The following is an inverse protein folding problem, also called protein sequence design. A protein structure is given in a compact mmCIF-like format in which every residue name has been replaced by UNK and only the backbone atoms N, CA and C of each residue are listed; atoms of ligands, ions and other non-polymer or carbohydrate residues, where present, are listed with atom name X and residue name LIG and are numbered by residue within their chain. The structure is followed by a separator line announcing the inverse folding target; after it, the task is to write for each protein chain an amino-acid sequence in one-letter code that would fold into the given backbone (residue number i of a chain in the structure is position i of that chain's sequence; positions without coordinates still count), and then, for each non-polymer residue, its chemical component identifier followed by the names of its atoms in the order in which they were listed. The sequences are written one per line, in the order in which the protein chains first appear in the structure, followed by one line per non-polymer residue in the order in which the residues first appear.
data_IF_738209154172
#
_entry.id   IF_738209154172
#
_cell.length_a   1.000
_cell.length_b   1.000
_cell.length_c   1.000
_cell.angle_alpha   90.00
_cell.angle_beta   90.00
_cell.angle_gamma   90.00
#
_symmetry.space_group_name_H-M   'P 1'
#
loop_
_entity.id
_entity.type
_entity.pdbx_description
1 polymer ?
#
# COMPACT_ATOMS: atom_id res chain seq x y z
N UNK A 1 7.80 -13.15 55.04
CA UNK A 1 7.64 -14.74 54.65
C UNK A 1 7.44 -14.09 53.18
N UNK A 2 8.10 -14.92 51.96
CA UNK A 2 8.42 -14.74 50.52
C UNK A 2 6.98 -15.29 50.29
N UNK A 3 6.22 -14.50 49.05
CA UNK A 3 5.42 -15.48 48.04
C UNK A 3 6.32 -15.52 46.55
N UNK A 4 7.21 -16.16 46.67
CA UNK A 4 7.81 -16.01 45.44
C UNK A 4 7.59 -17.63 44.51
N UNK A 5 7.28 -17.59 43.55
CA UNK A 5 7.10 -19.04 42.65
C UNK A 5 5.45 -19.22 42.08
N UNK A 6 5.45 -18.60 41.14
CA UNK A 6 4.07 -18.72 40.65
C UNK A 6 4.64 -19.01 38.98
N UNK A 7 4.62 -20.15 38.36
CA UNK A 7 5.38 -20.26 37.31
C UNK A 7 4.30 -19.05 35.96
N UNK A 8 5.29 -18.74 35.29
CA UNK A 8 4.70 -17.53 34.06
C UNK A 8 3.48 -17.77 33.37
N UNK A 9 3.49 -19.18 33.24
CA UNK A 9 2.31 -20.07 32.70
C UNK A 9 0.78 -19.75 33.62
N UNK A 10 0.95 -19.63 34.92
CA UNK A 10 -0.17 -19.35 35.51
C UNK A 10 -0.52 -17.75 35.92
N UNK A 11 0.39 -17.18 35.76
CA UNK A 11 -0.03 -15.73 35.22
C UNK A 11 -0.48 -15.25 33.99
N UNK A 12 -0.16 -16.21 33.09
CA UNK A 12 -1.54 -16.06 32.06
C UNK A 12 -2.42 -16.78 31.86
N UNK A 13 -3.05 -17.69 32.54
CA UNK A 13 -4.36 -18.76 33.16
C UNK A 13 -5.24 -17.53 33.87
N UNK A 14 -4.12 -16.83 34.73
CA UNK A 14 -5.22 -16.33 35.49
C UNK A 14 -5.51 -14.68 34.60
N UNK A 15 -4.34 -14.06 34.16
CA UNK A 15 -4.79 -13.16 33.02
C UNK A 15 -6.11 -13.70 32.18
N UNK A 16 -5.76 -14.79 31.20
CA UNK A 16 -6.52 -15.28 30.33
C UNK A 16 -7.77 -15.34 31.07
N UNK A 17 -8.25 -15.76 32.40
CA UNK A 17 -9.03 -15.98 33.07
C UNK A 17 -9.81 -14.66 33.63
N UNK A 18 -9.00 -13.28 33.87
CA UNK A 18 -9.80 -12.38 34.06
C UNK A 18 -10.03 -11.48 33.07
N UNK A 19 -9.66 -11.84 31.42
CA UNK A 19 -10.42 -11.33 29.82
C UNK A 19 -11.52 -12.32 29.88
N UNK A 20 -11.53 -13.70 30.39
CA UNK A 20 -12.76 -14.07 29.89
C UNK A 20 -14.02 -13.90 31.19
N UNK A 21 -13.77 -13.75 32.30
CA UNK A 21 -14.66 -13.15 33.12
C UNK A 21 -15.11 -11.42 32.52
N UNK A 22 -14.46 -11.02 32.04
CA UNK A 22 -14.67 -9.52 31.65
C UNK A 22 -15.65 -9.85 30.46
N UNK A 23 -15.22 -10.62 29.26
CA UNK A 23 -16.31 -11.13 28.67
C UNK A 23 -17.67 -11.43 28.82
N UNK A 24 -17.63 -12.41 29.59
CA UNK A 24 -18.80 -13.00 30.63
C UNK A 24 -19.73 -11.81 31.28
N UNK A 25 -19.05 -11.36 31.68
CA UNK A 25 -20.08 -9.54 32.44
C UNK A 25 -20.09 -8.58 31.25
N UNK A 26 -19.71 -8.72 30.00
CA UNK A 26 -19.91 -8.27 29.13
C UNK A 26 -20.76 -8.82 28.20
N UNK A 27 -21.51 -10.13 28.28
CA UNK A 27 -22.02 -10.58 27.73
C UNK A 27 -23.79 -10.45 28.57
N UNK A 28 -23.86 -11.08 29.57
CA UNK A 28 -24.87 -10.42 30.81
C UNK A 28 -26.01 -9.85 30.50
N UNK A 29 -26.84 -9.98 30.19
CA UNK A 29 -27.76 -9.08 29.70
C UNK A 29 -27.82 -7.79 30.50
N UNK A 30 -28.21 -8.18 32.21
CA UNK A 30 -28.57 -7.55 33.40
C UNK A 30 -27.56 -6.62 33.77
N UNK A 31 -27.96 -5.44 33.46
CA UNK A 31 -26.90 -3.82 34.03
C UNK A 31 -26.64 -3.00 32.84
N UNK A 32 -27.76 -2.03 33.01
CA UNK A 32 -27.31 -0.82 31.61
C UNK A 32 -25.89 0.46 32.08
N UNK A 33 -26.03 0.21 33.81
CA UNK A 33 -25.64 1.58 34.64
C UNK A 33 -23.38 1.46 34.78
N UNK A 34 -23.31 0.25 34.96
CA UNK A 34 -22.13 -0.25 34.86
C UNK A 34 -21.35 -0.56 34.01
N UNK A 35 -21.90 -0.22 32.82
CA UNK A 35 -21.17 0.13 30.92
C UNK A 35 -20.52 1.51 30.85
N UNK A 36 -21.37 2.48 31.56
CA UNK A 36 -20.58 3.71 31.48
C UNK A 36 -19.13 4.07 31.87
N UNK A 37 -19.32 3.81 32.85
CA UNK A 37 -18.27 3.83 34.38
C UNK A 37 -17.00 3.05 34.18
N UNK A 38 -17.04 1.70 33.41
CA UNK A 38 -16.40 1.09 32.88
C UNK A 38 -15.74 1.48 31.87
N UNK A 39 -16.84 1.97 30.75
CA UNK A 39 -15.60 2.24 29.24
C UNK A 39 -15.26 3.45 29.37
N UNK A 40 -15.82 4.64 30.08
CA UNK A 40 -15.08 5.74 30.69
C UNK A 40 -13.38 5.49 31.28
N UNK A 41 -13.82 5.35 32.27
CA UNK A 41 -11.96 4.56 32.82
C UNK A 41 -11.20 3.73 31.76
N UNK A 42 -11.77 2.71 31.59
CA UNK A 42 -11.28 1.81 30.62
C UNK A 42 -10.46 2.37 29.08
N UNK A 43 -11.76 3.61 28.54
CA UNK A 43 -10.65 4.58 27.37
C UNK A 43 -10.20 5.55 27.94
N UNK A 44 -10.07 6.12 28.94
CA UNK A 44 -9.32 7.04 29.86
C UNK A 44 -7.59 5.94 29.74
N UNK A 45 -7.76 5.09 30.86
CA UNK A 45 -6.56 4.31 31.20
C UNK A 45 -5.87 3.48 29.65
N UNK A 46 -6.89 3.30 28.61
CA UNK A 46 -6.44 2.46 27.56
C UNK A 46 -6.07 3.69 26.61
N UNK A 47 -6.11 4.86 27.17
CA UNK A 47 -5.74 6.21 26.27
C UNK A 47 -4.35 6.49 26.40
N UNK A 48 -4.09 6.28 27.38
CA UNK A 48 -2.90 6.60 28.77
C UNK A 48 -1.92 5.46 27.62
N UNK A 49 -2.17 3.70 27.91
CA UNK A 49 -1.58 3.04 27.60
C UNK A 49 -0.83 2.73 25.78
N UNK A 50 -2.46 3.03 25.26
CA UNK A 50 -1.88 3.87 23.42
C UNK A 50 -1.35 4.93 23.27
N UNK A 51 -1.15 5.93 24.04
CA UNK A 51 -0.49 7.16 24.21
C UNK A 51 1.26 6.64 24.42
N UNK A 52 1.45 5.92 25.20
CA UNK A 52 2.43 5.63 24.94
C UNK A 52 3.45 4.48 24.09
N UNK A 53 2.39 3.72 23.42
CA UNK A 53 2.54 3.16 22.35
C UNK A 53 2.63 3.13 21.05
N UNK A 54 2.01 5.02 20.98
CA UNK A 54 1.75 5.18 19.65
C UNK A 54 3.03 6.40 19.23
N UNK A 55 3.36 6.55 19.99
CA UNK A 55 4.61 7.34 20.03
C UNK A 55 6.10 6.96 19.40
N UNK A 56 6.19 5.86 19.01
CA UNK A 56 7.66 4.95 18.59
C UNK A 56 7.02 5.23 16.74
N UNK A 57 7.91 5.76 16.24
CA UNK A 57 8.64 5.69 15.18
C UNK A 57 8.64 4.35 15.12
N UNK A 58 9.13 3.68 13.67
CA UNK A 58 9.26 2.20 13.61
C UNK A 58 10.61 1.70 14.60
N UNK A 59 11.60 2.34 15.16
CA UNK A 59 12.69 2.30 16.23
C UNK A 59 12.53 2.78 17.05
N UNK A 60 11.75 2.31 18.41
CA UNK A 60 12.34 2.47 19.68
C UNK A 60 11.72 0.67 20.41
N UNK A 61 12.77 0.25 20.58
CA UNK A 61 13.08 -1.00 21.52
C UNK A 61 13.38 -2.43 20.67
N UNK A 62 14.67 -2.36 20.38
CA UNK A 62 15.79 -3.78 19.94
C UNK A 62 16.48 -3.71 20.58
N UNK A 63 16.77 -3.80 21.96
CA UNK A 63 17.94 -3.59 22.79
C UNK A 63 17.94 -5.09 23.56
N UNK A 64 16.57 -5.89 23.97
CA UNK A 64 16.59 -6.80 24.52
C UNK A 64 17.04 -7.92 23.98
N UNK A 65 17.88 -8.41 23.00
CA UNK A 65 17.07 -9.78 21.68
C UNK A 65 18.53 -9.72 21.20
N UNK A 66 19.46 -9.55 21.63
CA UNK A 66 21.36 -9.96 20.87
C UNK A 66 21.35 -11.48 22.05
N UNK A 67 20.97 -11.38 23.02
CA UNK A 67 21.55 -12.99 23.59
C UNK A 67 20.94 -14.21 23.45
N UNK A 68 19.84 -14.18 22.64
CA UNK A 68 18.95 -15.55 22.97
C UNK A 68 18.55 -16.30 21.37
N UNK A 69 19.14 -15.89 20.40
CA UNK A 69 18.82 -16.73 19.39
C UNK A 69 17.70 -17.18 19.03
N UNK A 70 16.78 -15.95 19.09
CA UNK A 70 15.51 -15.93 18.80
C UNK A 70 14.70 -15.40 17.18
N UNK A 71 14.19 -16.55 16.59
CA UNK A 71 13.80 -15.99 14.85
C UNK A 71 12.37 -14.48 14.60
N UNK A 72 13.06 -13.72 14.46
CA UNK A 72 12.30 -12.32 13.80
C UNK A 72 10.73 -12.89 13.30
N UNK A 73 10.17 -13.66 13.75
CA UNK A 73 8.74 -13.55 13.08
C UNK A 73 7.15 -13.06 14.07
N UNK A 74 8.24 -11.96 14.62
CA UNK A 74 7.11 -11.41 14.88
C UNK A 74 5.84 -10.23 13.54
N UNK A 75 6.60 -9.79 12.52
CA UNK A 75 5.52 -9.20 11.73
C UNK A 75 4.61 -9.80 11.37
N UNK A 76 3.98 -11.15 11.05
CA UNK A 76 3.61 -11.93 10.65
C UNK A 76 2.05 -11.77 11.45
N UNK A 77 2.04 -12.32 12.81
CA UNK A 77 0.65 -11.63 13.83
C UNK A 77 0.25 -9.75 13.42
N UNK A 78 1.25 -9.16 13.45
CA UNK A 78 0.52 -7.96 13.20
C UNK A 78 0.01 -7.46 11.61
N UNK A 79 0.81 -8.01 10.91
CA UNK A 79 -0.17 -8.38 9.75
C UNK A 79 -1.19 -8.65 9.28
N UNK A 80 -1.11 -10.26 10.11
CA UNK A 80 -2.82 -10.72 9.97
C UNK A 80 -3.62 -9.96 10.52
N UNK A 81 -3.06 -9.07 12.15
CA UNK A 81 -4.23 -8.71 12.98
C UNK A 81 -4.78 -7.45 11.63
N UNK A 82 -3.62 -6.57 11.17
CA UNK A 82 -4.56 -5.66 10.01
C UNK A 82 -4.79 -5.94 9.18
N UNK A 83 -4.66 -6.83 8.17
CA UNK A 83 -5.75 -7.59 7.15
C UNK A 83 -6.91 -8.11 7.64
N UNK A 84 -7.08 -9.02 7.82
CA UNK A 84 -7.60 -10.09 8.33
C UNK A 84 -9.23 -9.65 9.65
N UNK A 85 -8.86 -9.07 10.43
CA UNK A 85 -9.96 -8.81 11.65
C UNK A 85 -10.53 -7.37 11.46
N UNK A 86 -11.62 -6.74 12.27
CA UNK A 86 -11.90 -5.66 12.12
C UNK A 86 -10.80 -4.91 13.31
N UNK A 87 -10.15 -5.13 13.80
CA UNK A 87 -9.23 -3.93 14.60
C UNK A 87 -8.01 -3.75 13.26
N UNK A 88 -7.98 -4.40 12.25
CA UNK A 88 -7.29 -3.48 11.28
C UNK A 88 -7.99 -2.20 10.12
N UNK A 89 -9.75 -2.64 9.95
CA UNK A 89 -10.06 -1.50 10.13
C UNK A 89 -10.39 -0.45 10.67
N UNK A 90 -10.34 -0.88 12.39
CA UNK A 90 -10.25 0.09 13.08
C UNK A 90 -9.06 1.51 12.92
N UNK A 91 -7.79 0.73 12.82
CA UNK A 91 -6.71 1.38 12.32
C UNK A 91 -6.42 2.07 11.80
N UNK A 92 -7.26 1.49 10.33
CA UNK A 92 -7.07 2.11 9.28
C UNK A 92 -8.09 3.48 9.69
N UNK A 93 -9.23 3.30 9.86
CA UNK A 93 -10.00 4.52 10.46
C UNK A 93 -9.57 5.64 11.40
N UNK A 94 -8.74 5.44 11.92
CA UNK A 94 -7.70 6.02 13.04
C UNK A 94 -6.87 6.62 12.34
N UNK A 95 -6.24 6.21 11.12
CA UNK A 95 -5.41 7.04 10.28
C UNK A 95 -5.80 7.78 9.71
N UNK A 96 -7.07 7.57 9.23
CA UNK A 96 -7.92 8.35 8.02
C UNK A 96 -8.32 9.43 9.21
N UNK A 97 -8.66 9.45 10.00
CA UNK A 97 -8.99 11.04 10.81
C UNK A 97 -7.63 11.56 11.13
N UNK A 98 -6.85 10.75 11.39
CA UNK A 98 -5.18 11.27 11.83
C UNK A 98 -5.27 12.42 10.55
N UNK A 99 -5.45 12.06 9.02
CA UNK A 99 -4.64 12.25 8.30
C UNK A 99 -5.55 12.95 7.59
N UNK A 100 -7.17 13.22 7.56
CA UNK A 100 -7.81 14.58 7.43
C UNK A 100 -7.37 15.33 8.34
N UNK A 101 -7.26 15.22 9.96
CA UNK A 101 -6.55 16.47 10.58
C UNK A 101 -5.18 17.45 10.25
N UNK A 102 -4.33 16.23 9.79
CA UNK A 102 -2.85 17.09 9.22
C UNK A 102 -2.76 17.43 8.18
N UNK A 103 -3.65 16.83 7.07
CA UNK A 103 -3.88 17.54 5.72
C UNK A 103 -5.30 17.40 5.01
N UNK A 104 -5.64 18.78 5.52
CA UNK A 104 -7.45 18.51 5.65
C UNK A 104 -7.58 18.50 3.83
N UNK A 105 -6.16 19.05 2.96
CA UNK A 105 -6.81 18.96 1.25
C UNK A 105 -5.47 18.15 0.82
N UNK A 106 -5.37 17.14 1.16
CA UNK A 106 -4.91 16.38 0.94
C UNK A 106 -3.45 16.32 1.16
N UNK A 107 -2.26 15.60 1.30
CA UNK A 107 -1.24 15.33 1.43
C UNK A 107 -0.02 16.29 0.48
N UNK A 108 -0.56 16.08 -1.06
CA UNK A 108 -0.44 16.31 -1.88
C UNK A 108 -1.32 17.92 -2.77
N UNK A 109 -0.75 18.32 -3.51
CA UNK A 109 -1.40 19.02 -4.55
C UNK A 109 -1.23 18.35 -5.95
N UNK A 110 -2.03 17.75 -6.79
CA UNK A 110 -1.85 17.13 -7.97
C UNK A 110 -2.44 17.69 -9.25
N UNK A 111 -2.33 17.15 -10.12
CA UNK A 111 -3.06 18.38 -11.73
C UNK A 111 -3.35 16.51 -12.30
N UNK A 112 -4.43 17.18 -12.71
CA UNK A 112 -4.78 16.21 -13.49
C UNK A 112 -4.56 15.95 -14.47
N UNK A 113 -4.40 14.76 -15.35
CA UNK A 113 -4.10 14.45 -16.76
C UNK A 113 -4.96 14.34 -17.64
N UNK A 114 -5.20 15.01 -19.20
CA UNK A 114 -6.63 15.33 -19.68
C UNK A 114 -5.51 14.68 -21.16
N UNK A 115 -6.42 13.41 -21.58
CA UNK A 115 -6.31 12.90 -23.21
C UNK A 115 -7.10 13.42 -23.96
N UNK A 116 -7.42 12.57 -25.16
CA UNK A 116 -8.72 12.29 -26.02
C UNK A 116 -10.08 12.28 -25.46
N UNK A 117 -11.08 13.07 -24.44
CA UNK A 117 -12.48 12.50 -23.97
C UNK A 117 -11.42 11.74 -22.55
N UNK A 118 -10.94 11.19 -22.19
CA UNK A 118 -10.34 10.83 -21.07
C UNK A 118 -9.88 11.90 -19.88
N UNK A 119 -10.02 11.76 -18.75
CA UNK A 119 -9.15 12.44 -17.28
C UNK A 119 -8.40 11.63 -16.26
N UNK A 120 -7.71 11.32 -15.86
CA UNK A 120 -6.83 10.70 -14.92
C UNK A 120 -6.89 11.70 -13.55
N UNK A 121 -7.44 11.60 -12.36
CA UNK A 121 -7.38 12.64 -12.18
C UNK A 121 -7.02 11.94 -10.43
N UNK A 122 -5.59 12.03 -10.34
CA UNK A 122 -5.02 11.88 -8.56
C UNK A 122 -5.86 12.39 -7.81
N UNK A 123 -5.75 11.37 -6.76
CA UNK A 123 -6.93 12.00 -5.57
C UNK A 123 -5.65 11.90 -4.23
N UNK A 124 -5.05 12.70 -3.44
CA UNK A 124 -4.30 12.48 -2.23
C UNK A 124 -4.82 12.25 -1.22
N UNK A 125 -5.03 10.78 -0.75
CA UNK A 125 -5.51 10.36 0.27
C UNK A 125 -4.71 10.26 1.69
N UNK A 126 -5.09 9.64 2.82
CA UNK A 126 -4.40 9.39 4.45
C UNK A 126 -2.88 10.48 4.17
N UNK A 127 -2.30 9.97 4.59
CA UNK A 127 -0.83 10.49 4.82
C UNK A 127 0.25 10.65 3.64
N UNK A 128 -0.31 9.37 2.76
CA UNK A 128 0.87 9.32 1.49
C UNK A 128 0.16 8.59 -0.03
N UNK A 129 -1.05 8.19 0.85
CA UNK A 129 -1.82 6.74 -0.45
C UNK A 129 -2.31 7.63 -1.43
N UNK A 130 -2.14 7.55 -2.65
CA UNK A 130 -3.18 7.81 -3.80
C UNK A 130 -4.15 7.38 -4.41
N UNK A 131 -5.33 7.66 -4.39
CA UNK A 131 -6.86 7.51 -5.04
C UNK A 131 -6.68 7.71 -6.73
N UNK A 132 -7.26 7.23 -7.64
CA UNK A 132 -7.48 7.97 -8.61
C UNK A 132 -8.97 7.51 -9.16
N UNK A 133 -9.23 8.84 -9.76
CA UNK A 133 -10.71 9.08 -10.27
C UNK A 133 -10.24 9.13 -11.87
N UNK A 134 -11.12 7.61 -13.04
CA UNK A 134 -10.55 8.00 -14.21
C UNK A 134 -12.05 7.99 -14.89
N UNK A 135 -12.26 8.98 -15.64
CA UNK A 135 -13.42 9.79 -16.34
C UNK A 135 -13.50 9.81 -17.92
N UNK A 136 -14.26 9.30 -17.99
CA UNK A 136 -14.75 9.78 -19.64
C UNK A 136 -15.56 10.86 -19.63
N UNK A 137 -14.62 11.76 -19.94
CA UNK A 137 -15.53 12.82 -20.14
C UNK A 137 -17.00 13.76 -21.35
N UNK A 138 -16.51 12.36 -22.04
CA UNK A 138 -18.25 12.81 -22.92
C UNK A 138 -19.46 12.14 -22.15
N UNK A 139 -19.01 10.59 -22.02
CA UNK A 139 -19.72 9.82 -21.60
C UNK A 139 -20.34 10.37 -19.63
N UNK A 140 -20.02 10.93 -18.99
CA UNK A 140 -19.38 11.82 -17.46
C UNK A 140 -19.36 10.62 -16.95
N UNK A 141 -19.01 9.42 -17.44
CA UNK A 141 -18.47 8.05 -16.41
C UNK A 141 -17.35 7.82 -15.83
N UNK A 142 -17.12 7.05 -14.19
CA UNK A 142 -16.30 7.58 -13.84
C UNK A 142 -15.80 5.98 -13.19
N UNK A 143 -14.47 5.59 -13.33
CA UNK A 143 -13.71 4.69 -12.24
C UNK A 143 -13.31 5.31 -11.55
N UNK A 144 -13.18 4.46 -10.33
CA UNK A 144 -12.04 5.03 -9.18
C UNK A 144 -11.23 3.41 -9.01
N UNK A 145 -10.13 3.87 -8.96
CA UNK A 145 -8.94 2.98 -8.42
C UNK A 145 -8.62 3.32 -7.10
N UNK A 146 -8.40 2.48 -5.86
CA UNK A 146 -8.09 2.17 -4.66
C UNK A 146 -9.15 3.07 -3.47
N UNK A 147 -10.03 3.35 -3.43
CA UNK A 147 -10.98 4.65 -3.27
C UNK A 147 -10.79 4.40 -1.73
N UNK A 148 -9.60 4.83 -0.80
CA UNK A 148 -8.97 4.45 0.27
C UNK A 148 -9.73 5.78 1.14
N UNK A 149 -10.16 6.79 0.73
CA UNK A 149 -10.86 8.08 1.28
C UNK A 149 -11.89 8.04 1.12
N UNK A 150 -12.86 7.61 1.41
CA UNK A 150 -14.48 7.59 0.40
C UNK A 150 -15.21 8.84 0.82
N UNK A 151 -15.09 10.10 1.57
CA UNK A 151 -14.99 11.04 1.59
C UNK A 151 -14.38 12.19 0.65
N UNK A 152 -12.89 12.05 0.32
CA UNK A 152 -12.24 12.39 -0.50
C UNK A 152 -12.68 12.24 -2.04
N UNK A 153 -12.78 10.61 -2.40
CA UNK A 153 -12.96 10.54 -3.44
C UNK A 153 -14.49 11.05 -3.64
N UNK A 154 -15.68 10.42 -3.10
CA UNK A 154 -17.48 11.00 -3.35
C UNK A 154 -16.97 13.07 -3.53
N UNK A 155 -16.35 13.70 -2.76
CA UNK A 155 -16.50 15.40 -3.16
C UNK A 155 -15.13 15.19 -4.58
N UNK A 156 -14.76 14.68 -5.06
CA UNK A 156 -13.98 14.72 -6.31
C UNK A 156 -15.08 14.19 -7.26
N UNK A 157 -15.62 13.09 -6.74
CA UNK A 157 -16.75 12.82 -7.94
C UNK A 157 -18.19 13.89 -8.33
N UNK A 158 -18.46 14.47 -6.90
CA UNK A 158 -19.14 15.46 -7.23
C UNK A 158 -18.81 16.86 -7.99
N UNK A 159 -17.32 17.34 -7.84
CA UNK A 159 -16.68 18.48 -8.25
C UNK A 159 -16.77 18.24 -9.56
N UNK A 160 -16.15 16.97 -10.14
CA UNK A 160 -16.43 17.08 -12.06
C UNK A 160 -17.80 16.65 -12.23
N UNK A 161 -18.82 16.33 -11.79
CA UNK A 161 -20.02 15.97 -12.06
C UNK A 161 -20.58 14.80 -12.25
N UNK A 162 -19.38 13.44 -12.44
CA UNK A 162 -19.36 12.88 -13.39
C UNK A 162 -20.20 11.21 -12.66
N UNK A 163 -20.60 10.40 -12.93
CA UNK A 163 -21.10 9.42 -12.18
C UNK A 163 -20.27 8.01 -12.13
N UNK A 164 -19.95 7.63 -10.41
CA UNK A 164 -19.63 6.53 -10.21
C UNK A 164 -20.10 5.05 -11.26
N UNK A 165 -19.49 4.03 -11.64
CA UNK A 165 -19.92 3.00 -12.19
C UNK A 165 -18.73 1.87 -11.85
N UNK A 166 -17.76 2.56 -11.76
CA UNK A 166 -16.75 1.05 -11.01
C UNK A 166 -16.03 1.14 -10.00
N UNK A 167 -15.63 0.51 -9.27
CA UNK A 167 -14.35 0.52 -8.16
C UNK A 167 -13.00 -0.26 -8.69
N UNK A 168 -12.08 -0.30 -8.63
CA UNK A 168 -11.01 -1.06 -8.79
C UNK A 168 -10.29 -1.14 -7.88
N UNK A 169 -9.91 -2.24 -7.09
CA UNK A 169 -9.11 -2.78 -6.13
C UNK A 169 -7.90 -3.44 -6.53
N UNK A 170 -6.79 -2.57 -6.13
CA UNK A 170 -5.81 -3.30 -6.12
C UNK A 170 -5.21 -4.49 -5.54
N UNK A 171 -5.40 -4.59 -4.38
CA UNK A 171 -5.22 -5.60 -3.00
C UNK A 171 -6.56 -4.78 -2.12
N UNK A 172 -6.16 -6.18 -1.44
CA UNK A 172 -7.36 -5.95 -0.02
C UNK A 172 -6.95 -5.03 1.12
N UNK A 173 -5.68 -4.18 1.53
CA UNK A 173 -5.23 -3.55 2.36
C UNK A 173 -6.53 -2.20 2.62
N UNK A 174 -6.29 -1.53 3.86
CA UNK A 174 -7.64 -0.99 4.35
C UNK A 174 -7.22 0.50 3.61
N UNK A 175 -5.96 0.49 3.31
CA UNK A 175 -5.48 1.82 2.62
C UNK A 175 -5.65 2.09 1.07
N UNK A 176 -6.32 1.16 0.37
CA UNK A 176 -6.59 1.07 -0.32
C UNK A 176 -8.17 0.71 -0.77
N UNK A 177 -8.60 -0.52 0.12
CA UNK A 177 -9.89 -0.91 -0.14
C UNK A 177 -11.12 0.13 0.74
N UNK A 178 -10.49 0.61 1.58
CA UNK A 178 -11.23 1.17 2.94
C UNK A 178 -12.51 2.07 2.53
N UNK A 179 -12.40 2.66 1.50
CA UNK A 179 -14.09 3.12 1.29
C UNK A 179 -14.83 2.55 0.35
N UNK A 180 -14.57 1.43 0.08
CA UNK A 180 -15.91 0.59 -1.29
C UNK A 180 -17.02 0.10 -0.53
N UNK A 181 -16.93 -0.03 0.52
CA UNK A 181 -18.10 0.31 1.55
C UNK A 181 -19.24 1.40 1.32
N UNK A 182 -18.53 2.42 1.64
CA UNK A 182 -18.86 3.68 1.46
C UNK A 182 -19.46 4.41 0.47
N UNK A 183 -18.17 3.87 -0.49
CA UNK A 183 -18.91 4.42 -1.90
C UNK A 183 -19.63 3.47 -2.52
N UNK A 184 -19.63 2.54 -2.73
CA UNK A 184 -20.69 1.28 -3.04
C UNK A 184 -22.14 1.61 -2.62
N UNK A 185 -22.25 1.91 -1.27
CA UNK A 185 -23.66 2.35 -0.40
C UNK A 185 -24.36 3.66 -0.97
N UNK A 186 -23.75 4.46 -1.57
CA UNK A 186 -23.72 5.80 -2.00
C UNK A 186 -23.90 5.54 -3.60
N UNK A 187 -23.61 4.58 -4.13
CA UNK A 187 -23.39 5.02 -5.73
C UNK A 187 -24.05 3.27 -5.85
N UNK A 188 -25.24 2.94 -5.50
CA UNK A 188 -25.99 1.25 -5.73
C UNK A 188 -25.65 0.60 -7.08
N UNK A 189 -25.52 1.25 -8.23
CA UNK A 189 -25.08 0.62 -9.25
C UNK A 189 -24.13 0.72 -9.52
N UNK A 190 -23.17 0.98 -8.55
CA UNK A 190 -21.38 0.72 -8.80
C UNK A 190 -20.95 -0.35 -8.53
N UNK A 191 -20.07 -0.93 -9.45
CA UNK A 191 -19.34 -2.86 -9.27
C UNK A 191 -18.39 -2.40 -8.90
N UNK A 192 -18.13 -3.19 -7.28
CA UNK A 192 -16.73 -3.39 -6.98
C UNK A 192 -15.94 -4.64 -7.90
N UNK A 193 -14.55 -4.24 -8.44
CA UNK A 193 -13.79 -5.22 -8.92
C UNK A 193 -12.40 -5.41 -8.46
N UNK A 194 -11.47 -6.48 -8.22
CA UNK A 194 -10.77 -6.68 -7.47
C UNK A 194 -10.50 -8.20 -7.65
N UNK A 195 -9.61 -8.65 -7.18
CA UNK A 195 -9.21 -9.99 -7.09
C UNK A 195 -9.69 -11.16 -6.03
N UNK A 196 -10.51 -11.95 -6.54
CA UNK A 196 -11.42 -13.14 -5.29
C UNK A 196 -10.54 -13.66 -4.31
N UNK A 197 -9.04 -13.66 -4.72
CA UNK A 197 -7.86 -14.35 -3.85
C UNK A 197 -7.29 -13.30 -2.70
N UNK A 198 -7.68 -12.58 -2.82
CA UNK A 198 -7.74 -11.58 -1.75
C UNK A 198 -8.67 -10.54 -1.04
N UNK A 199 -9.93 -11.23 -0.76
CA UNK A 199 -11.11 -11.05 0.04
C UNK A 199 -11.35 -9.52 -0.04
N UNK A 200 -11.53 -8.73 -0.89
CA UNK A 200 -12.15 -7.98 -1.15
C UNK A 200 -12.47 -7.12 -0.55
N UNK A 201 -12.74 -6.23 0.56
CA UNK A 201 -14.18 -5.88 0.87
C UNK A 201 -15.43 -5.33 -0.03
N UNK A 202 -16.73 -5.93 0.17
CA UNK A 202 -17.67 -5.55 -0.92
C UNK A 202 -17.47 -5.90 -2.06
N UNK A 203 -16.54 -6.79 -2.37
CA UNK A 203 -16.55 -7.46 -3.94
C UNK A 203 -17.59 -7.77 -4.77
N UNK A 204 -17.80 -7.10 -6.03
CA UNK A 204 -19.06 -8.26 -6.43
C UNK A 204 -18.86 -8.66 -7.67
N UNK A 205 -18.09 -8.15 -8.70
CA UNK A 205 -16.97 -8.49 -9.48
C UNK A 205 -15.62 -8.92 -9.30
N UNK A 206 -16.19 -10.05 -9.36
CA UNK A 206 -13.76 -10.49 -9.42
C UNK A 206 -13.47 -10.81 -10.55
N UNK A 207 -12.43 -10.82 -10.98
CA UNK A 207 -11.14 -10.17 -11.38
C UNK A 207 -9.85 -11.38 -11.54
N UNK A 208 -9.56 -11.97 -12.75
CA UNK A 208 -8.45 -12.95 -12.68
C UNK A 208 -7.64 -12.08 -13.96
N UNK A 209 -6.50 -12.73 -13.55
CA UNK A 209 -5.50 -12.30 -14.91
C UNK A 209 -5.98 -11.98 -16.41
N UNK A 210 -5.75 -10.86 -17.04
CA UNK A 210 -6.01 -10.38 -18.48
C UNK A 210 -7.23 -10.09 -18.36
N UNK A 211 -8.59 -10.32 -17.29
CA UNK A 211 -9.84 -9.78 -17.70
C UNK A 211 -10.13 -8.52 -18.33
N UNK A 212 -11.17 -8.07 -18.74
CA UNK A 212 -11.62 -6.73 -19.08
C UNK A 212 -12.47 -5.59 -18.61
N UNK A 213 -12.31 -4.67 -18.08
CA UNK A 213 -13.48 -3.95 -17.54
C UNK A 213 -13.71 -2.72 -18.63
N UNK A 214 -14.76 -2.54 -19.18
CA UNK A 214 -15.03 -1.20 -19.94
C UNK A 214 -16.07 -0.85 -19.81
N UNK A 215 -15.74 0.98 -19.74
CA UNK A 215 -16.76 1.39 -19.57
C UNK A 215 -16.66 3.25 -19.86
N UNK A 216 -17.72 3.10 -20.55
CA UNK A 216 -17.98 4.40 -21.64
C UNK A 216 -16.87 4.20 -22.52
N UNK A 217 -15.83 4.99 -23.13
CA UNK A 217 -14.38 4.63 -24.35
C UNK A 217 -13.13 3.85 -22.91
N UNK A 218 -13.98 3.86 -21.35
CA UNK A 218 -12.17 3.64 -21.02
C UNK A 218 -12.02 1.94 -21.24
N UNK A 219 -11.30 1.29 -21.39
CA UNK A 219 -10.89 0.03 -21.46
C UNK A 219 -9.77 -0.08 -20.70
N UNK A 220 -10.30 -1.00 -19.32
CA UNK A 220 -8.95 -1.39 -18.39
C UNK A 220 -8.62 -2.86 -18.16
N UNK A 221 -7.74 -3.56 -18.87
CA UNK A 221 -6.82 -4.79 -18.43
C UNK A 221 -6.81 -4.78 -16.89
N UNK A 222 -7.39 -6.36 -16.27
CA UNK A 222 -6.26 -6.18 -15.30
C UNK A 222 -5.46 -7.08 -15.67
N UNK A 223 -4.43 -7.19 -14.58
CA UNK A 223 -3.07 -7.70 -14.66
C UNK A 223 -2.59 -8.26 -13.07
N UNK A 224 -2.72 -10.04 -13.26
CA UNK A 224 -1.97 -10.50 -12.16
C UNK A 224 -0.83 -10.24 -11.71
N UNK A 225 -0.55 -9.77 -10.62
CA UNK A 225 0.43 -9.27 -10.19
C UNK A 225 1.38 -9.74 -8.30
N UNK A 226 0.90 -10.88 -8.33
CA UNK A 226 0.66 -11.51 -6.61
C UNK A 226 2.20 -10.84 -6.59
N UNK A 227 2.86 -10.65 -5.09
CA UNK A 227 3.77 -10.44 -4.81
C UNK A 227 3.89 -9.82 -3.28
N UNK A 228 2.99 -8.34 -3.09
CA UNK A 228 2.78 -7.83 -2.48
C UNK A 228 1.59 -8.18 -1.65
N UNK A 229 0.67 -8.73 -1.89
CA UNK A 229 -0.24 -9.87 -1.98
C UNK A 229 -0.40 -10.77 -2.32
N UNK A 230 -0.94 -11.71 -2.17
CA UNK A 230 -1.41 -12.81 -3.21
C UNK A 230 -2.34 -12.68 -4.28
N UNK A 231 -3.56 -11.82 -3.90
CA UNK A 231 -4.54 -11.33 -4.92
C UNK A 231 -3.99 -10.00 -5.78
N UNK A 232 -2.92 -9.31 -5.87
CA UNK A 232 -2.67 -8.07 -6.08
C UNK A 232 -3.19 -8.08 -7.70
N UNK A 233 -3.66 -7.26 -8.21
CA UNK A 233 -4.00 -6.76 -9.42
C UNK A 233 -3.16 -4.95 -9.44
N UNK A 234 -3.03 -5.14 -11.13
CA UNK A 234 -2.82 -4.01 -11.73
C UNK A 234 -3.34 -3.24 -12.54
N UNK A 235 -3.82 -2.54 -13.21
CA UNK A 235 -4.86 -1.87 -13.88
C UNK A 235 -4.34 -1.06 -15.12
N UNK A 236 -4.28 -1.81 -16.49
CA UNK A 236 -3.87 -1.26 -17.36
C UNK A 236 -5.01 -0.70 -17.92
N UNK A 237 -5.11 0.80 -18.37
CA UNK A 237 -5.97 1.71 -19.40
C UNK A 237 -5.10 1.74 -20.57
N UNK A 238 -5.95 1.24 -21.19
CA UNK A 238 -5.72 1.61 -23.13
C UNK A 238 -5.75 2.55 -23.39
N UNK A 239 -4.71 2.99 -24.01
CA UNK A 239 -4.23 4.41 -24.20
C UNK A 239 -4.84 4.45 -25.90
N UNK A 240 -4.95 3.55 -26.37
CA UNK A 240 -5.62 3.37 -28.39
C UNK A 240 -7.21 4.28 -28.48
N UNK A 241 -7.89 3.83 -27.56
CA UNK A 241 -9.29 4.15 -28.04
C UNK A 241 -9.09 6.04 -27.88
N UNK A 242 -8.61 6.41 -26.70
CA UNK A 242 -8.27 8.06 -26.35
C UNK A 242 -6.80 8.64 -27.32
N UNK A 243 -6.64 7.89 -28.09
CA UNK A 243 -5.05 8.34 -28.90
C UNK A 243 -3.97 9.14 -27.94
N UNK A 244 -3.60 8.36 -26.64
CA UNK A 244 -3.00 9.03 -26.10
C UNK A 244 -1.87 8.16 -25.16
N UNK A 245 -1.46 7.88 -24.39
CA UNK A 245 -0.40 6.71 -23.30
C UNK A 245 -1.28 6.03 -22.62
N UNK A 246 -0.93 4.39 -22.73
CA UNK A 246 -1.43 3.54 -21.84
C UNK A 246 -1.29 4.17 -20.54
N UNK A 247 -1.99 3.73 -19.43
CA UNK A 247 -1.78 4.39 -17.80
C UNK A 247 -2.05 3.15 -17.05
N UNK A 248 -1.05 3.06 -16.19
CA UNK A 248 -1.13 1.59 -15.44
C UNK A 248 -1.24 2.44 -13.86
N UNK A 249 -2.16 1.65 -13.43
CA UNK A 249 -2.05 2.05 -11.78
C UNK A 249 -1.49 0.95 -11.14
N UNK A 250 -0.56 0.85 -10.53
CA UNK A 250 0.11 -0.51 -9.89
C UNK A 250 -0.26 -0.39 -8.89
N UNK A 251 -1.24 0.11 -7.86
CA UNK A 251 -0.80 -0.04 -6.76
C UNK A 251 0.30 -0.34 -5.54
N UNK A 252 0.85 -1.17 -5.03
CA UNK A 252 1.52 -1.53 -4.33
C UNK A 252 2.71 -2.23 -5.12
N UNK A 253 2.24 -2.75 -6.31
CA UNK A 253 3.38 -3.38 -6.94
C UNK A 253 4.71 -2.59 -7.37
N UNK A 254 4.60 -1.32 -7.62
CA UNK A 254 5.35 -0.93 -8.26
C UNK A 254 5.42 0.64 -7.83
N UNK A 255 6.67 1.53 -7.37
CA UNK A 255 6.05 2.93 -7.01
C UNK A 255 7.01 3.26 -8.16
N UNK A 256 7.20 5.03 -8.37
CA UNK A 256 8.35 5.58 -8.52
C UNK A 256 9.95 5.49 -7.51
N UNK A 257 10.67 4.92 -8.50
CA UNK A 257 11.97 4.36 -8.17
C UNK A 257 11.99 3.41 -7.09
N UNK A 258 10.84 2.55 -6.53
CA UNK A 258 10.70 1.55 -5.57
C UNK A 258 10.17 0.60 -6.32
N UNK A 259 9.60 -0.65 -5.39
CA UNK A 259 8.83 -1.95 -5.40
C UNK A 259 7.94 -2.05 -4.06
N UNK A 260 6.52 -3.01 -4.19
CA UNK A 260 6.41 -2.88 -2.63
C UNK A 260 7.31 -3.93 -1.69
N UNK A 261 6.57 -4.30 -0.44
CA UNK A 261 7.38 -5.15 0.19
C UNK A 261 6.48 -6.41 -0.13
N UNK A 262 7.40 -7.49 0.09
CA UNK A 262 6.83 -8.97 -0.34
C UNK A 262 5.72 -9.16 0.92
N UNK A 263 5.02 -9.38 1.06
CA UNK A 263 3.70 -9.72 2.31
C UNK A 263 3.59 -10.81 2.35
N UNK A 264 3.30 -11.05 1.17
CA UNK A 264 2.82 -12.84 1.35
C UNK A 264 2.99 -13.36 -0.15
N UNK A 265 3.99 -13.25 -0.88
CA UNK A 265 4.69 -13.81 -2.07
C UNK A 265 6.26 -14.15 -1.49
N UNK A 266 7.21 -14.59 -2.75
CA UNK A 266 8.28 -14.69 -2.81
C UNK A 266 8.82 -13.50 -3.69
N UNK A 267 10.20 -13.38 -3.63
CA UNK A 267 11.24 -12.38 -4.51
C UNK A 267 10.53 -12.82 -6.28
N UNK A 268 11.00 -14.96 -6.69
CA UNK A 268 10.67 -14.86 -7.41
C UNK A 268 8.89 -14.30 -7.92
N UNK A 269 8.46 -14.90 -7.02
CA UNK A 269 6.78 -14.24 -7.80
C UNK A 269 6.75 -12.53 -7.63
N UNK A 270 7.67 -11.78 -6.81
CA UNK A 270 7.77 -10.52 -7.33
C UNK A 270 8.60 -9.72 -8.19
N UNK A 271 9.25 -11.07 -8.98
CA UNK A 271 10.17 -10.45 -9.84
C UNK A 271 9.32 -10.71 -11.28
N UNK A 272 8.72 -11.91 -11.06
CA UNK A 272 7.87 -12.36 -12.24
C UNK A 272 6.77 -11.25 -12.53
N UNK A 273 6.00 -10.72 -11.26
CA UNK A 273 5.60 -9.45 -11.37
C UNK A 273 5.40 -8.25 -12.03
N UNK A 274 6.81 -7.43 -11.57
CA UNK A 274 7.45 -6.34 -12.21
C UNK A 274 8.05 -7.15 -13.81
N UNK A 275 8.67 -8.03 -14.17
CA UNK A 275 8.68 -8.76 -15.42
C UNK A 275 7.46 -8.22 -16.42
N UNK A 276 6.08 -8.56 -16.01
CA UNK A 276 4.96 -8.45 -16.68
C UNK A 276 4.73 -7.06 -17.17
N UNK A 277 4.56 -6.37 -15.80
CA UNK A 277 5.12 -4.48 -16.33
C UNK A 277 5.92 -3.91 -17.23
N UNK A 278 6.89 -4.73 -16.95
CA UNK A 278 8.47 -4.09 -17.61
C UNK A 278 7.64 -5.22 -19.30
N UNK A 279 7.18 -5.29 -19.66
CA UNK A 279 6.98 -6.07 -20.69
C UNK A 279 5.91 -4.92 -21.74
N UNK A 280 5.42 -4.05 -20.88
CA UNK A 280 4.42 -2.68 -21.15
C UNK A 280 5.43 -1.70 -22.01
N UNK A 281 5.18 -0.63 -22.88
CA UNK A 281 5.56 0.38 -23.73
C UNK A 281 6.38 1.17 -22.48
N UNK A 282 7.38 2.16 -23.24
CA UNK A 282 8.49 3.01 -22.43
C UNK A 282 7.20 4.03 -21.80
N UNK A 283 6.33 4.29 -22.56
CA UNK A 283 5.38 5.66 -22.86
C UNK A 283 4.36 5.49 -21.97
N UNK A 284 4.24 4.14 -21.55
CA UNK A 284 3.53 3.72 -20.38
C UNK A 284 2.99 4.61 -19.25
N UNK A 285 2.49 5.56 -19.10
CA UNK A 285 2.44 6.08 -17.43
C UNK A 285 1.80 5.21 -16.21
N UNK A 286 2.75 5.55 -15.33
CA UNK A 286 2.66 5.21 -13.80
C UNK A 286 2.38 5.56 -12.85
N UNK A 287 1.11 4.95 -12.24
CA UNK A 287 0.13 5.56 -11.36
C UNK A 287 0.15 4.59 -10.11
N UNK A 288 1.09 5.23 -9.23
CA UNK A 288 1.55 4.24 -7.92
C UNK A 288 0.98 4.63 -6.50
N UNK A 289 0.64 3.69 -5.99
CA UNK A 289 -0.52 3.88 -5.05
C UNK A 289 0.02 4.44 -3.74
N UNK A 290 1.79 5.28 -3.30
CA UNK A 290 1.87 6.06 -2.48
C UNK A 290 2.98 6.80 -2.99
N UNK A 291 2.98 8.13 -2.57
CA UNK A 291 4.00 9.60 -2.85
C UNK A 291 5.41 8.83 -2.02
N UNK A 292 5.62 7.81 -2.48
CA UNK A 292 7.07 7.17 -1.93
C UNK A 292 8.42 7.83 -2.67
N UNK A 293 8.33 8.41 -3.52
CA UNK A 293 9.50 8.87 -4.57
C UNK A 293 10.72 9.38 -4.21
N UNK A 294 10.88 10.43 -3.22
CA UNK A 294 11.70 10.44 -2.58
C UNK A 294 12.67 9.94 -1.45
N UNK A 295 11.77 9.08 -1.04
CA UNK A 295 12.59 8.17 -0.29
C UNK A 295 12.89 6.91 -0.39
N UNK A 296 12.53 6.17 -1.99
CA UNK A 296 13.02 5.52 -2.91
C UNK A 296 14.02 5.81 -3.74
N UNK A 297 14.25 7.26 -3.94
CA UNK A 297 15.52 7.81 -4.93
C UNK A 297 16.60 7.63 -3.64
N UNK A 298 16.78 8.12 -2.51
CA UNK A 298 17.25 8.27 -1.74
C UNK A 298 17.62 6.66 -1.28
N UNK A 299 16.90 6.26 -1.32
CA UNK A 299 17.56 4.16 -1.15
C UNK A 299 18.54 4.40 -2.94
N UNK A 300 17.66 4.22 -3.65
CA UNK A 300 18.57 4.32 -5.01
C UNK A 300 20.22 4.35 -5.29
N UNK A 301 19.90 5.54 -4.55
CA UNK A 301 21.54 6.26 -4.33
C UNK A 301 22.51 5.73 -3.65
N UNK A 302 21.73 5.05 -2.79
CA UNK A 302 22.59 4.05 -1.75
C UNK A 302 23.32 2.98 -2.84
N UNK A 303 22.34 2.23 -3.44
CA UNK A 303 22.65 1.37 -4.35
C UNK A 303 24.02 1.89 -5.47
N UNK A 304 23.02 2.63 -6.15
CA UNK A 304 23.83 3.21 -7.33
C UNK A 304 24.02 4.68 -7.22
N UNK A 305 25.14 5.15 -6.44
CA UNK A 305 25.56 6.29 -6.41
C UNK A 305 26.05 7.24 -7.93
N UNK A 306 26.33 6.56 -8.53
CA UNK A 306 26.89 7.00 -9.98
C UNK A 306 25.67 7.37 -11.24
N UNK A 307 24.58 6.92 -10.73
CA UNK A 307 22.94 6.62 -11.76
C UNK A 307 22.74 8.31 -11.90
N UNK A 308 23.04 8.59 -13.74
CA UNK A 308 22.86 10.15 -13.79
C UNK A 308 21.29 10.43 -13.51
N UNK A 309 20.72 9.76 -14.03
CA UNK A 309 19.16 9.38 -14.60
C UNK A 309 18.59 9.46 -12.74
N UNK A 310 18.84 8.83 -11.98
CA UNK A 310 18.45 8.62 -10.49
C UNK A 310 18.74 10.22 -9.91
N UNK A 311 19.66 10.61 -10.15
CA UNK A 311 20.02 11.84 -9.61
C UNK A 311 19.40 12.99 -9.93
N UNK A 312 19.30 13.07 -11.59
CA UNK A 312 18.21 14.03 -12.06
C UNK A 312 17.13 14.14 -11.65
N UNK A 313 16.30 12.51 -11.47
CA UNK A 313 14.84 12.79 -10.57
C UNK A 313 14.16 12.53 -9.49
N UNK A 314 15.95 12.84 -8.71
CA UNK A 314 16.13 13.38 -7.08
C UNK A 314 15.87 14.67 -7.04
N UNK A 315 16.11 15.41 -7.86
CA UNK A 315 16.69 16.97 -7.63
C UNK A 315 14.75 17.27 -8.20
N UNK A 316 14.75 16.51 -9.47
CA UNK A 316 13.27 17.23 -9.73
C UNK A 316 11.98 16.71 -8.69
N UNK A 317 11.98 15.83 -7.54
CA UNK A 317 10.99 14.51 -6.53
C UNK A 317 11.43 16.30 -5.99
N UNK A 318 12.70 16.30 -5.34
CA UNK A 318 12.82 17.67 -4.52
C UNK A 318 12.26 19.08 -4.67
N UNK A 319 12.28 19.20 -5.72
CA UNK A 319 11.17 20.37 -6.36
C UNK A 319 9.85 20.59 -6.23
N UNK A 320 9.85 19.47 -6.91
CA UNK A 320 7.92 18.77 -6.54
C UNK A 320 7.77 18.93 -5.00
N UNK A 321 8.13 18.48 -4.50
CA UNK A 321 7.65 18.28 -2.62
C UNK A 321 7.80 19.54 -1.94
N UNK A 322 9.03 20.29 -2.30
CA UNK A 322 9.13 21.60 -1.63
C UNK A 322 7.62 22.27 -2.23
N UNK A 323 6.96 22.44 -2.93
CA UNK A 323 5.35 22.74 -3.50
C UNK A 323 4.65 21.98 -2.67
N UNK A 324 4.86 21.11 -2.08
CA UNK A 324 4.08 19.59 -2.09
C UNK A 324 3.22 18.98 -3.48
N UNK A 325 3.73 19.50 -4.60
CA UNK A 325 3.47 18.89 -5.95
C UNK A 325 3.42 17.27 -5.26
N UNK A 326 2.35 16.43 -6.28
CA UNK A 326 2.35 14.56 -6.77
C UNK A 326 3.71 14.79 -7.89
N UNK A 327 4.27 14.12 -7.68
CA UNK A 327 5.42 12.97 -7.87
C UNK A 327 5.40 11.88 -9.41
N UNK A 328 3.76 11.24 -9.18
CA UNK A 328 2.94 11.07 -10.37
C UNK A 328 2.25 11.78 -11.10
N UNK A 329 2.06 11.18 -12.39
CA UNK A 329 2.76 10.03 -12.90
C UNK A 329 4.22 9.93 -13.45
N UNK A 330 4.88 9.17 -13.09
CA UNK A 330 6.19 9.13 -14.55
C UNK A 330 6.14 7.77 -15.63
N UNK A 331 6.44 7.59 -16.35
CA UNK A 331 6.98 6.63 -17.66
C UNK A 331 7.68 5.61 -17.06
N UNK A 332 7.13 4.42 -17.38
CA UNK A 332 8.46 2.91 -17.34
C UNK A 332 9.34 3.05 -17.97
N UNK A 333 9.33 3.37 -18.59
CA UNK A 333 10.84 3.91 -19.30
C UNK A 333 11.94 4.81 -18.42
N UNK A 334 11.16 5.88 -17.96
CA UNK A 334 12.04 6.72 -16.56
C UNK A 334 12.26 5.85 -15.94
N UNK A 335 11.19 4.69 -15.11
CA UNK A 335 11.42 3.92 -14.33
C UNK A 335 12.51 2.72 -14.35
N UNK A 336 12.50 2.26 -15.64
CA UNK A 336 14.10 1.05 -16.07
C UNK A 336 15.47 1.60 -16.29
N UNK A 337 15.54 3.73 -15.89
CA UNK A 337 16.51 4.02 -16.38
C UNK A 337 16.94 4.27 -14.81
N UNK A 338 16.07 4.54 -13.55
CA UNK A 338 16.48 4.77 -12.22
C UNK A 338 16.02 3.98 -10.81
N UNK A 339 14.99 3.18 -10.83
CA UNK A 339 14.27 1.89 -10.41
C UNK A 339 15.41 0.79 -10.49
N UNK A 340 15.96 0.42 -9.03
CA UNK A 340 16.76 -1.08 -8.96
C UNK A 340 16.41 -1.89 -9.29
N UNK A 341 14.76 -1.88 -8.22
CA UNK A 341 13.79 -2.94 -8.32
C UNK A 341 13.61 -3.46 -9.91
N UNK A 342 13.81 -2.60 -11.33
CA UNK A 342 13.72 -2.91 -12.53
C UNK A 342 15.19 -3.37 -13.32
N UNK A 343 15.99 -2.74 -12.11
CA UNK A 343 17.23 -2.89 -12.92
C UNK A 343 18.41 -4.15 -12.35
N UNK A 344 17.76 -5.22 -11.98
CA UNK A 344 17.96 -6.40 -11.42
C UNK A 344 19.01 -7.63 -12.60
N UNK A 345 18.83 -7.10 -13.64
CA UNK A 345 18.96 -7.72 -15.13
C UNK A 345 20.50 -6.77 -15.46
N UNK A 346 20.69 -5.81 -15.09
CA UNK A 346 21.80 -4.75 -15.49
C UNK A 346 23.10 -4.83 -14.71
N UNK A 347 24.10 -5.39 -14.90
CA UNK A 347 25.38 -5.75 -14.50
C UNK A 347 26.50 -4.71 -14.01
N UNK A 348 26.03 -3.21 -14.19
CA UNK A 348 26.34 -2.23 -13.15
C UNK A 348 25.62 -2.54 -11.67
N UNK A 349 23.91 -2.89 -11.64
CA UNK A 349 23.87 -2.90 -10.34
C UNK A 349 24.57 -4.10 -9.74
N UNK A 350 24.34 -5.41 -10.31
CA UNK A 350 24.79 -6.35 -9.64
C UNK A 350 26.21 -6.27 -9.19
N UNK A 351 27.20 -5.81 -9.49
CA UNK A 351 28.70 -5.52 -9.94
C UNK A 351 28.40 -4.60 -8.20
N UNK A 352 27.64 -3.27 -7.66
CA UNK A 352 26.95 -2.48 -6.87
C UNK A 352 26.89 -3.03 -6.02
N UNK A 353 26.18 -4.21 -5.63
CA UNK A 353 25.58 -4.91 -4.93
C UNK A 353 26.87 -5.67 -3.89
N UNK A 354 27.71 -5.97 -4.85
CA UNK A 354 28.60 -7.44 -4.67
C UNK A 354 28.33 -8.50 -5.21
N UNK A 355 29.64 -9.33 -4.80
CA UNK A 355 29.35 -11.04 -5.43
C UNK A 355 29.06 -11.41 -3.45
N UNK A 356 28.00 -12.12 -4.05
CA UNK A 356 27.58 -12.97 -2.76
C UNK A 356 28.14 -13.78 -1.72
N UNK A 357 28.35 -14.16 -0.54
CA UNK A 357 29.14 -15.65 0.11
C UNK A 357 29.26 -17.04 -0.78
N UNK A 358 30.94 -17.05 -1.24
CA UNK A 358 30.92 -18.24 -2.18
C UNK A 358 30.47 -19.73 -0.73
N UNK A 359 31.80 -20.93 -1.51
CA UNK A 359 32.26 -20.87 -2.92
C UNK A 359 32.13 -22.39 -3.39
N UNK A 360 31.33 -22.29 -4.27
CA UNK A 360 31.41 -23.40 -5.62
C UNK A 360 30.66 -22.86 -6.96
N UNK A 361 31.74 -22.44 -7.76
CA UNK A 361 31.72 -22.40 -9.16
C UNK A 361 30.79 -21.79 -10.07
N UNK A 362 29.54 -21.11 -9.60
CA UNK A 362 28.61 -20.31 -10.14
C UNK A 362 28.62 -18.98 -9.73
N UNK A 363 29.24 -18.12 -10.19
CA UNK A 363 29.53 -16.83 -9.87
C UNK A 363 28.87 -15.81 -10.22
N UNK A 364 27.06 -15.89 -9.28
CA UNK A 364 26.32 -14.58 -9.98
C UNK A 364 24.84 -14.92 -8.74
N UNK A 365 24.90 -13.92 -8.30
CA UNK A 365 23.15 -14.00 -7.67
C UNK A 365 22.31 -14.21 -9.00
N UNK A 366 20.96 -15.53 -8.66
CA UNK A 366 20.05 -14.69 -9.85
C UNK A 366 18.89 -13.56 -9.79
N UNK A 367 18.58 -13.01 -11.01
CA UNK A 367 17.94 -11.69 -10.56
C UNK A 367 16.64 -11.91 -9.57
N UNK A 368 16.20 -13.06 -8.52
CA UNK A 368 15.25 -12.99 -7.61
C UNK A 368 16.30 -12.98 -6.42
N UNK A 369 17.27 -13.26 -6.17
CA UNK A 369 18.06 -13.32 -5.10
C UNK A 369 18.64 -11.95 -4.61
N UNK A 370 18.57 -11.05 -5.82
CA UNK A 370 19.34 -9.56 -6.39
C UNK A 370 18.04 -8.87 -5.78
N UNK A 371 16.93 -9.18 -6.27
CA UNK A 371 15.56 -8.82 -5.90
C UNK A 371 15.38 -8.74 -4.05
N UNK A 372 15.69 -9.94 -3.90
CA UNK A 372 15.57 -10.03 -2.37
C UNK A 372 16.03 -9.45 -1.70
N UNK A 373 17.58 -9.30 -1.41
CA UNK A 373 18.92 -8.55 -1.09
C UNK A 373 18.43 -7.08 -1.42
N UNK A 374 18.09 -6.33 -2.18
CA UNK A 374 17.68 -5.01 -2.09
C UNK A 374 16.48 -4.83 -1.68
N UNK A 375 15.43 -5.46 -1.45
CA UNK A 375 14.87 -5.49 -0.75
C UNK A 375 14.82 -5.95 0.47
N UNK A 376 15.53 -6.35 1.42
CA UNK A 376 15.74 -6.30 2.42
C UNK A 376 16.65 -4.91 3.01
N UNK A 377 17.61 -4.94 1.79
CA UNK A 377 18.22 -3.77 1.83
C UNK A 377 17.60 -2.21 1.99
N UNK A 378 16.64 -2.40 1.56
CA UNK A 378 15.18 -1.11 1.46
C UNK A 378 14.61 -0.83 2.75
N UNK A 379 14.33 -2.56 3.25
CA UNK A 379 13.41 -2.61 4.43
C UNK A 379 14.61 -2.35 6.04
N UNK A 380 15.75 -2.13 5.71
CA UNK A 380 16.60 -1.81 6.65
C UNK A 380 17.17 -0.42 6.63
N UNK A 381 16.91 0.54 5.47
CA UNK A 381 17.18 1.69 5.36
C UNK A 381 16.03 2.89 5.86
N UNK A 382 16.71 3.80 6.82
CA UNK A 382 16.41 4.75 6.72
C UNK A 382 16.24 5.86 6.19
N UNK A 383 15.66 6.20 5.99
CA UNK A 383 15.83 7.92 5.74
C UNK A 383 16.25 8.88 6.83
N UNK A 384 17.29 9.21 5.91
CA UNK A 384 17.66 10.30 7.43
C UNK A 384 17.03 11.52 7.12
#
# INVERSE_FOLDING_TARGET
MAWQGWPSSWLWVASCGLLLLVLVLLASPSSCRARRTLRSLFMARSKRLLFRIGHGTWASRRVWARGAGLSTDVPSCRYSLYTRTWLGYLFYRQQLRRARNRYPKGHSRTQPRLFNGVKVLPIPVLSDNYSYLIIDTQARLAVAVDPSDPQAVQASIEKEGVNLVAILCTHKHWDHSGGNRDLSRRHQDCRVYGSPQDGIPYLTHPLCDQDMVSVGRLQIQALATPGHTQGHLVYLLDGEPYKGPSCLFSGDLLFLSGCGRTFEGTAETMLSSLDTVLGLGDDTLLWPGHEYAEENLGFAGVVEPENLARERKMQWVQRQRLERRSTCPSTLGEERSYNPFLRTHCLVLQEALGPGPGPTGDNGYSRAQLLEKLRQLKDLHKSK
#
